data_IF_656474918907
#
_entry.id   IF_656474918907
#
_cell.length_a   1.000
_cell.length_b   1.000
_cell.length_c   1.000
_cell.angle_alpha   90.00
_cell.angle_beta   90.00
_cell.angle_gamma   90.00
#
_symmetry.space_group_name_H-M   'P 1'
#
loop_
_entity.id
_entity.type
_entity.pdbx_description
1 polymer ?
#
# COMPACT_ATOMS: atom_id res chain seq x y z
N UNK A 1 14.33 -5.27 -1.24
CA UNK A 1 12.74 -5.14 -0.85
C UNK A 1 12.57 -5.39 0.35
N UNK A 2 12.98 -6.42 1.68
CA UNK A 2 13.08 -6.01 2.95
C UNK A 2 13.28 -4.91 3.59
N UNK A 3 14.35 -4.15 3.22
CA UNK A 3 15.42 -2.92 3.74
C UNK A 3 14.06 -2.01 2.94
N UNK A 4 13.52 -1.59 1.84
CA UNK A 4 13.00 -0.65 1.16
C UNK A 4 11.05 -0.99 2.33
N UNK A 5 10.51 -2.19 2.49
CA UNK A 5 9.56 -2.19 3.39
C UNK A 5 9.76 -1.59 4.12
N UNK A 6 10.78 -2.29 5.22
CA UNK A 6 11.47 -1.88 6.59
C UNK A 6 11.21 -0.21 6.80
N UNK A 7 11.79 0.48 5.62
CA UNK A 7 11.98 2.11 5.47
C UNK A 7 10.47 2.88 5.34
N UNK A 8 9.69 2.25 4.41
CA UNK A 8 8.39 2.41 4.85
C UNK A 8 7.37 2.49 5.22
N UNK A 9 7.74 1.46 6.31
CA UNK A 9 7.09 1.46 8.03
C UNK A 9 7.54 2.47 8.61
N UNK A 10 8.17 3.53 8.82
CA UNK A 10 8.93 4.34 9.14
C UNK A 10 7.70 5.57 9.02
N UNK A 11 7.13 5.33 8.08
CA UNK A 11 6.23 6.51 7.82
C UNK A 11 4.45 6.16 7.81
N UNK A 12 4.35 5.00 8.73
CA UNK A 12 3.40 4.53 9.10
C UNK A 12 2.63 5.54 10.53
N UNK A 13 1.53 5.56 10.42
CA UNK A 13 1.11 6.71 11.44
C UNK A 13 1.40 5.31 13.22
N UNK A 14 1.30 6.15 14.11
CA UNK A 14 2.22 5.57 15.66
C UNK A 14 0.95 4.86 15.63
N UNK A 15 -0.40 4.72 15.64
CA UNK A 15 -1.37 3.98 15.32
C UNK A 15 -2.60 3.60 14.50
N UNK A 16 -2.53 2.55 14.47
CA UNK A 16 -3.73 1.80 13.60
C UNK A 16 -4.34 0.50 13.53
N UNK A 17 -5.61 0.11 13.09
CA UNK A 17 -5.97 -0.86 13.90
C UNK A 17 -6.20 -1.83 12.30
N UNK A 18 -6.51 -1.23 11.21
CA UNK A 18 -6.38 -1.76 9.79
C UNK A 18 -5.44 -1.58 8.93
N UNK A 19 -5.01 -2.44 8.44
CA UNK A 19 -3.67 -2.18 7.06
C UNK A 19 -4.12 -3.27 5.79
N UNK A 20 -3.85 -2.41 4.69
CA UNK A 20 -4.21 -3.07 3.48
C UNK A 20 -2.99 -3.43 2.41
N UNK A 21 -2.79 -3.90 1.67
CA UNK A 21 -1.80 -3.89 1.05
C UNK A 21 -2.56 -4.61 -0.30
N UNK A 22 -2.04 -3.69 -1.35
CA UNK A 22 -2.63 -4.13 -2.33
C UNK A 22 -1.31 -4.63 -3.22
N UNK A 23 -2.21 -5.28 -4.23
CA UNK A 23 -1.15 -6.40 -5.20
C UNK A 23 -0.24 -7.21 -4.38
N UNK A 24 -0.06 -7.85 -3.27
CA UNK A 24 0.90 -7.87 -2.47
C UNK A 24 1.97 -9.14 -3.13
N UNK A 25 1.71 -9.75 -4.76
CA UNK A 25 2.69 -10.30 -4.93
C UNK A 25 3.65 -11.22 -4.17
N UNK A 26 4.71 -11.24 -4.10
CA UNK A 26 5.63 -12.15 -3.11
C UNK A 26 5.88 -11.54 -1.72
N UNK A 27 4.52 -10.92 -1.11
CA UNK A 27 4.41 -10.29 0.06
C UNK A 27 5.68 -8.91 0.44
N UNK A 28 5.89 -8.46 -0.26
CA UNK A 28 6.10 -7.00 -0.50
C UNK A 28 5.74 -5.76 -0.91
N UNK A 29 5.12 -4.95 0.36
CA UNK A 29 6.07 -4.87 1.35
C UNK A 29 4.52 -5.56 2.79
N UNK A 30 3.98 -5.92 2.01
CA UNK A 30 2.43 -6.22 3.16
C UNK A 30 3.02 -7.15 4.40
N UNK A 31 3.70 -8.13 3.99
CA UNK A 31 4.19 -9.69 4.81
C UNK A 31 5.14 -8.76 5.88
N UNK A 32 6.13 -8.13 5.41
CA UNK A 32 7.06 -7.17 6.70
C UNK A 32 6.25 -6.42 7.01
N UNK A 33 5.24 -5.44 7.00
CA UNK A 33 4.85 -4.83 7.46
C UNK A 33 3.93 -5.70 8.82
N UNK A 34 3.44 -6.76 8.22
CA UNK A 34 2.58 -7.65 9.31
C UNK A 34 3.60 -8.33 10.22
N UNK A 35 4.88 -8.66 9.74
CA UNK A 35 5.58 -9.46 11.09
C UNK A 35 6.37 -7.89 11.83
N UNK A 36 6.58 -6.67 11.58
CA UNK A 36 6.91 -5.95 12.48
C UNK A 36 5.78 -5.48 13.47
N UNK A 37 4.55 -4.95 12.49
CA UNK A 37 3.34 -5.53 13.51
C UNK A 37 2.97 -6.12 14.32
N UNK A 38 3.43 -7.52 13.96
CA UNK A 38 2.97 -8.80 15.25
C UNK A 38 3.74 -8.35 16.88
N UNK A 39 4.73 -7.69 16.61
CA UNK A 39 5.56 -6.79 18.05
C UNK A 39 4.81 -5.69 18.20
N UNK A 40 4.53 -4.89 17.13
CA UNK A 40 4.12 -3.01 17.69
C UNK A 40 3.04 -2.80 17.79
N UNK A 41 2.10 -3.38 17.26
CA UNK A 41 0.67 -3.45 16.93
C UNK A 41 -0.13 -4.86 17.02
N UNK A 42 -0.31 -5.60 18.02
CA UNK A 42 -0.58 -7.09 18.04
C UNK A 42 -2.15 -7.25 17.30
N UNK A 43 -2.62 -6.07 17.75
CA UNK A 43 -4.32 -6.08 17.59
C UNK A 43 -4.47 -5.50 16.19
N UNK A 44 -3.32 -5.08 15.32
CA UNK A 44 -3.75 -5.04 14.13
C UNK A 44 -3.84 -5.78 13.44
N UNK A 45 -5.04 -5.58 12.20
CA UNK A 45 -5.39 -6.38 11.20
C UNK A 45 -4.85 -5.87 10.07
N UNK A 46 -4.15 -7.11 9.03
CA UNK A 46 -3.51 -7.01 7.71
C UNK A 46 -4.53 -7.74 6.94
N UNK A 47 -4.64 -7.19 5.80
CA UNK A 47 -5.42 -7.45 4.60
C UNK A 47 -4.48 -7.61 3.58
N UNK A 48 -4.20 -8.60 2.73
CA UNK A 48 -3.59 -8.83 1.55
C UNK A 48 -4.28 -8.65 0.39
N UNK A 49 -4.38 -8.35 -0.67
CA UNK A 49 -5.33 -8.53 -1.96
C UNK A 49 -4.42 -8.64 -3.17
N UNK A 50 -4.43 -9.81 -3.65
CA UNK A 50 -3.88 -10.51 -4.79
C UNK A 50 -4.17 -11.35 -5.95
N UNK A 51 -4.67 -10.81 -6.76
CA UNK A 51 -5.45 -11.39 -8.16
C UNK A 51 -4.94 -12.78 -8.22
N UNK A 52 -3.30 -13.16 -8.63
CA UNK A 52 -3.04 -14.58 -9.00
C UNK A 52 -3.14 -15.64 -7.82
N UNK A 53 -3.38 -16.51 -8.52
CA UNK A 53 -4.01 -17.54 -7.18
C UNK A 53 -2.45 -18.32 -6.43
N UNK A 54 -1.46 -18.13 -7.22
CA UNK A 54 -0.24 -19.10 -6.79
C UNK A 54 -0.02 -18.17 -5.97
N UNK A 55 0.27 -16.63 -6.29
CA UNK A 55 1.04 -15.75 -5.20
C UNK A 55 0.12 -15.74 -3.77
N UNK A 56 -1.32 -15.80 -3.97
CA UNK A 56 -2.31 -15.61 -2.87
C UNK A 56 -2.42 -16.81 -2.03
N UNK A 57 -1.81 -18.00 -2.64
CA UNK A 57 -1.39 -19.41 -1.88
C UNK A 57 -0.25 -19.23 -1.18
N UNK A 58 0.88 -18.53 -2.02
CA UNK A 58 2.07 -18.52 -1.46
C UNK A 58 1.84 -17.76 -0.03
N UNK A 59 1.26 -16.23 -0.02
CA UNK A 59 0.93 -15.16 1.27
C UNK A 59 0.16 -16.14 2.35
N UNK A 60 -1.10 -17.11 2.13
CA UNK A 60 -1.10 -17.29 2.64
C UNK A 60 -0.32 -18.94 3.74
N UNK A 61 0.18 -19.33 2.91
CA UNK A 61 1.14 -20.20 3.87
C UNK A 61 2.51 -19.52 4.39
N UNK A 62 2.94 -18.40 4.00
CA UNK A 62 3.80 -17.73 4.64
C UNK A 62 3.27 -16.61 5.91
N UNK A 63 1.95 -16.16 5.56
CA UNK A 63 1.03 -15.81 6.71
C UNK A 63 0.83 -16.88 8.22
N UNK A 64 0.64 -18.31 7.67
CA UNK A 64 0.27 -19.13 8.68
C UNK A 64 1.92 -19.41 9.32
N UNK A 65 3.17 -19.99 8.75
CA UNK A 65 4.18 -20.54 9.05
C UNK A 65 4.86 -19.15 9.89
N UNK A 66 4.76 -18.04 9.67
CA UNK A 66 5.29 -16.83 10.13
C UNK A 66 4.22 -16.44 11.86
N UNK A 67 2.76 -17.27 11.56
CA UNK A 67 2.20 -16.81 12.98
C UNK A 67 1.61 -15.70 12.71
N UNK A 68 1.18 -15.44 11.43
CA UNK A 68 0.85 -13.82 11.73
C UNK A 68 -0.75 -13.64 10.96
N UNK A 69 -1.78 -12.78 11.83
CA UNK A 69 -2.60 -12.53 11.22
C UNK A 69 -3.34 -11.61 10.41
N UNK A 70 -3.11 -12.31 9.29
CA UNK A 70 -3.35 -11.88 8.24
C UNK A 70 -4.30 -12.70 7.09
N UNK A 71 -5.50 -11.60 6.81
CA UNK A 71 -6.35 -12.31 5.89
C UNK A 71 -5.42 -12.41 3.69
N UNK A 72 -5.86 -12.79 3.67
CA UNK A 72 -5.27 -12.91 2.17
C UNK A 72 -6.40 -13.06 1.41
N UNK A 73 -7.19 -11.98 0.05
CA UNK A 73 -8.35 -11.51 -0.61
C UNK A 73 -7.58 -12.36 -2.24
N UNK A 74 -7.89 -13.49 -2.82
CA UNK A 74 -7.72 -13.66 -3.68
C UNK A 74 -8.84 -13.17 -5.02
N UNK A 75 -8.39 -12.19 -5.21
CA UNK A 75 -9.51 -11.27 -5.99
C UNK A 75 -8.44 -10.03 -6.23
N UNK A 76 -9.09 -9.34 -7.78
CA UNK A 76 -8.58 -8.14 -8.14
C UNK A 76 -9.36 -7.01 -7.14
N UNK A 77 -8.22 -6.18 -7.19
CA UNK A 77 -8.37 -4.85 -5.89
C UNK A 77 -9.69 -4.44 -6.18
N UNK A 78 -10.25 -3.83 -7.61
CA UNK A 78 -11.24 -3.29 -7.97
C UNK A 78 -12.49 -4.33 -7.93
N UNK A 79 -12.82 -4.93 -7.51
CA UNK A 79 -13.70 -6.00 -7.29
C UNK A 79 -14.03 -6.54 -5.70
N UNK A 80 -12.98 -6.05 -5.07
CA UNK A 80 -12.70 -6.60 -3.66
C UNK A 80 -13.74 -5.04 -2.92
N UNK A 81 -14.38 -5.64 -1.77
CA UNK A 81 -15.11 -4.86 -1.06
C UNK A 81 -14.34 -3.71 -0.63
N UNK A 82 -15.14 -2.32 -0.25
CA UNK A 82 -14.29 -1.22 0.15
C UNK A 82 -13.42 -1.65 1.54
N UNK A 83 -12.53 -1.88 2.09
CA UNK A 83 -11.87 -1.91 3.07
C UNK A 83 -11.76 -1.35 4.39
N UNK A 84 -11.84 0.56 4.42
CA UNK A 84 -12.01 1.17 5.15
C UNK A 84 -10.75 1.37 6.00
N UNK A 85 -9.56 0.95 5.55
CA UNK A 85 -8.23 0.87 6.35
C UNK A 85 -7.69 2.21 6.62
N UNK A 86 -6.65 1.89 8.02
CA UNK A 86 -5.92 3.24 8.31
C UNK A 86 -4.79 3.26 7.33
N UNK A 87 -4.18 2.58 6.82
CA UNK A 87 -3.13 2.54 6.23
C UNK A 87 -2.81 1.61 4.84
N UNK A 88 -2.93 1.74 3.66
CA UNK A 88 -3.19 1.27 2.13
C UNK A 88 -1.60 1.24 1.95
N UNK A 89 -0.95 0.48 1.73
CA UNK A 89 0.21 0.16 0.92
C UNK A 89 0.16 -0.62 -0.23
N UNK A 90 1.45 -0.46 -0.91
CA UNK A 90 1.65 -0.84 -2.87
C UNK A 90 2.73 -0.23 -2.86
N UNK A 91 3.08 -1.31 -3.68
CA UNK A 91 4.81 -1.79 -4.49
C UNK A 91 4.36 -1.62 -6.21
N UNK A 92 4.86 -0.80 -7.20
CA UNK A 92 5.11 -0.40 -7.95
C UNK A 92 3.76 -1.71 -8.71
N UNK A 93 2.87 -1.48 -8.40
CA UNK A 93 1.59 -2.33 -9.21
C UNK A 93 1.07 -1.77 -10.74
N UNK A 94 0.94 -0.15 -10.47
CA UNK A 94 0.47 0.61 -11.87
C UNK A 94 0.83 1.59 -11.62
N UNK A 95 0.66 2.59 -12.71
CA UNK A 95 0.62 3.99 -12.38
C UNK A 95 0.43 4.37 -11.21
N UNK A 96 0.76 6.00 -10.72
CA UNK A 96 0.14 6.01 -10.06
C UNK A 96 -1.47 7.20 -9.93
N UNK A 97 -1.40 7.45 -11.26
CA UNK A 97 -3.13 7.92 -11.68
C UNK A 97 -4.15 6.34 -11.97
N UNK A 98 -3.55 4.97 -11.58
CA UNK A 98 -4.17 4.55 -11.89
C UNK A 98 -4.38 3.93 -10.25
N UNK A 99 -3.46 3.91 -9.57
CA UNK A 99 -3.64 3.77 -8.43
C UNK A 99 -4.42 4.48 -7.40
N UNK A 100 -4.32 5.59 -7.45
CA UNK A 100 -4.96 6.77 -6.43
C UNK A 100 -6.47 6.14 -6.41
N UNK A 101 -7.24 5.77 -7.53
CA UNK A 101 -8.67 5.63 -7.57
C UNK A 101 -8.57 4.07 -6.62
N UNK A 102 -7.77 2.99 -6.67
CA UNK A 102 -7.83 1.89 -6.34
C UNK A 102 -7.25 2.34 -4.72
N UNK A 103 -6.87 2.80 -4.06
CA UNK A 103 -6.39 3.38 -2.97
C UNK A 103 -7.21 3.99 -2.61
N UNK A 104 -7.56 4.75 -2.87
CA UNK A 104 -9.08 5.64 -2.43
C UNK A 104 -10.22 5.07 -1.94
N UNK A 105 -10.89 3.98 -2.46
CA UNK A 105 -11.83 2.75 -2.34
C UNK A 105 -11.17 2.05 -1.35
N UNK A 106 -9.91 1.76 -0.76
CA UNK A 106 -9.92 0.45 0.56
C UNK A 106 -9.31 1.60 1.49
N UNK A 107 -9.19 3.12 1.27
CA UNK A 107 -9.00 3.90 2.62
C UNK A 107 -9.86 4.77 3.60
N UNK A 108 -9.86 4.35 4.31
CA UNK A 108 -10.69 5.05 5.67
C UNK A 108 -10.47 7.20 5.53
N UNK A 109 -11.56 7.35 5.79
CA UNK A 109 -11.21 9.08 6.16
C UNK A 109 -10.28 9.31 6.90
N UNK A 110 -9.29 10.04 6.50
CA UNK A 110 -8.06 10.47 7.38
C UNK A 110 -6.67 9.08 7.52
N UNK A 111 -7.20 7.88 6.54
CA UNK A 111 -6.13 7.27 6.36
C UNK A 111 -5.00 7.76 5.33
N UNK A 112 -4.11 6.68 5.13
CA UNK A 112 -2.59 7.09 4.57
C UNK A 112 -2.11 5.90 3.41
N UNK A 113 -1.91 6.11 2.34
CA UNK A 113 -1.26 5.52 1.27
C UNK A 113 0.34 5.56 1.22
N UNK A 114 1.10 4.46 1.52
CA UNK A 114 2.06 4.10 1.04
C UNK A 114 2.97 3.29 0.39
N UNK A 115 3.78 4.22 -0.46
CA UNK A 115 3.85 3.41 -1.59
C UNK A 115 5.33 3.07 -2.51
N UNK A 116 5.85 2.53 -2.37
CA UNK A 116 7.17 2.10 -3.17
C UNK A 116 7.39 2.25 -4.86
N UNK A 117 7.83 3.37 -5.48
CA UNK A 117 8.06 3.72 -6.84
C UNK A 117 9.21 3.80 -7.14
N UNK A 118 9.16 3.57 -8.34
CA UNK A 118 10.47 3.28 -9.72
C UNK A 118 10.82 4.93 -10.03
N UNK A 119 11.64 4.80 -10.76
CA UNK A 119 12.73 6.08 -11.49
C UNK A 119 11.34 7.10 -11.76
N UNK A 120 10.14 6.65 -12.32
CA UNK A 120 9.44 7.11 -13.25
C UNK A 120 8.24 8.08 -11.65
N UNK A 121 8.85 7.81 -10.66
CA UNK A 121 7.73 8.64 -9.54
C UNK A 121 7.28 10.17 -10.19
N UNK A 122 8.25 10.98 -10.07
CA UNK A 122 8.48 12.19 -10.33
C UNK A 122 7.11 12.45 -11.44
N UNK A 123 7.49 11.60 -12.36
CA UNK A 123 6.79 11.94 -13.71
C UNK A 123 4.87 11.42 -13.39
N UNK A 124 5.07 10.28 -12.92
CA UNK A 124 3.59 9.97 -12.03
C UNK A 124 2.76 10.62 -11.03
N UNK A 125 3.45 11.08 -10.72
CA UNK A 125 2.89 12.31 -9.71
C UNK A 125 2.47 13.63 -10.18
N UNK A 126 3.21 13.93 -11.50
CA UNK A 126 2.98 14.94 -12.45
C UNK A 126 1.70 14.94 -12.80
N UNK A 127 1.52 13.58 -13.47
CA UNK A 127 0.33 12.91 -14.38
C UNK A 127 -1.16 13.06 -13.57
N UNK A 128 -1.02 12.53 -12.61
CA UNK A 128 -1.88 12.48 -11.22
C UNK A 128 -2.47 13.33 -10.70
N UNK A 129 -1.54 14.45 -10.61
CA UNK A 129 -2.13 15.61 -10.44
C UNK A 129 -2.97 16.13 -11.46
N UNK A 130 -2.63 16.26 -12.32
CA UNK A 130 -4.28 16.32 -13.34
C UNK A 130 -5.77 16.23 -12.80
N UNK A 131 -5.87 14.90 -12.64
CA UNK A 131 -6.91 14.23 -12.12
C UNK A 131 -7.29 14.40 -10.72
N UNK A 132 -6.03 14.66 -9.59
CA UNK A 132 -6.61 13.95 -8.42
C UNK A 132 -5.27 15.33 -7.90
N UNK A 133 -6.12 15.40 -6.40
CA UNK A 133 -5.69 16.21 -5.43
C UNK A 133 -5.10 15.35 -4.40
N UNK A 134 -4.28 15.26 -3.89
CA UNK A 134 -3.89 14.65 -2.52
C UNK A 134 -2.27 15.20 -2.24
N UNK A 135 -2.05 15.09 -1.02
CA UNK A 135 -0.81 15.80 0.35
C UNK A 135 -0.08 14.94 -0.41
N UNK A 136 1.35 14.98 -0.97
CA UNK A 136 2.39 13.69 -0.68
C UNK A 136 3.74 14.65 -0.04
N UNK A 137 4.19 13.25 0.39
CA UNK A 137 5.71 13.38 0.99
C UNK A 137 6.58 12.40 -0.11
N UNK A 138 7.77 12.78 -0.57
CA UNK A 138 8.42 12.50 -1.44
C UNK A 138 9.96 12.36 -0.58
N UNK A 139 10.39 10.34 -0.16
CA UNK A 139 11.34 10.59 0.36
C UNK A 139 12.19 9.29 -0.33
N UNK A 140 13.70 9.53 -0.32
CA UNK A 140 14.36 9.15 -0.87
C UNK A 140 14.78 7.12 -0.43
N UNK A 141 14.75 6.12 -1.42
CA UNK A 141 14.56 4.74 -0.81
C UNK A 141 16.44 5.28 -0.07
N UNK A 142 17.07 4.35 0.95
CA UNK A 142 17.88 3.79 1.52
C UNK A 142 18.90 3.46 0.39
N UNK A 143 18.42 2.01 -0.02
CA UNK A 143 18.56 1.13 -1.10
C UNK A 143 19.09 1.16 -2.65
N UNK A 144 18.41 2.28 -2.70
CA UNK A 144 18.21 2.58 -4.56
C UNK A 144 18.10 3.92 -5.06
N UNK A 145 19.17 4.93 -5.45
CA UNK A 145 19.02 6.42 -5.88
C UNK A 145 18.19 6.64 -6.36
N UNK A 146 17.41 5.87 -7.68
CA UNK A 146 16.47 6.01 -8.58
C UNK A 146 14.72 5.85 -7.94
N UNK A 147 15.00 4.52 -6.77
CA UNK A 147 13.64 4.61 -6.24
C UNK A 147 12.88 5.79 -5.17
N UNK A 148 11.85 5.48 -4.83
CA UNK A 148 10.84 6.57 -4.30
C UNK A 148 10.28 6.14 -3.51
N UNK A 149 9.67 6.53 -1.99
CA UNK A 149 8.85 6.38 -1.04
C UNK A 149 7.74 7.55 -1.22
N UNK A 150 6.69 7.27 -1.03
CA UNK A 150 5.55 8.32 -1.53
C UNK A 150 4.69 7.45 -0.20
N UNK A 151 4.36 8.71 0.62
CA UNK A 151 3.28 8.83 1.12
C UNK A 151 2.01 9.93 0.75
N UNK A 152 0.87 9.67 0.70
CA UNK A 152 0.27 9.99 0.38
C UNK A 152 -1.36 10.01 1.52
N UNK A 153 -1.66 11.38 1.35
CA UNK A 153 -2.98 11.59 2.21
C UNK A 153 -3.82 12.27 1.49
N UNK A 154 -4.99 12.17 1.97
CA UNK A 154 -6.17 13.74 1.12
C UNK A 154 -6.43 13.50 0.25
N UNK A 155 -6.56 12.06 -0.66
CA UNK A 155 -6.89 11.79 -2.03
C UNK A 155 -8.26 12.55 -2.55
N UNK A 156 -8.61 12.62 -2.94
CA UNK A 156 -9.49 13.55 -4.15
C UNK A 156 -9.75 13.68 -5.13
N UNK A 157 -10.80 13.19 -5.94
CA UNK A 157 -10.45 13.63 -7.40
C UNK A 157 -11.09 14.78 -7.49
N UNK A 158 -10.22 15.61 -8.71
CA UNK A 158 -10.11 17.16 -8.86
C UNK A 158 -11.63 16.88 -9.66
N UNK A 159 -12.56 18.24 -9.98
CA UNK A 159 -13.38 18.57 -10.24
C UNK A 159 -12.89 18.70 -11.98
N UNK A 160 -13.74 17.98 -12.62
CA UNK A 160 -14.23 18.39 -14.01
C UNK A 160 -14.92 19.92 -13.93
N UNK A 161 -13.84 20.71 -14.44
CA UNK A 161 -14.52 21.99 -15.49
C UNK A 161 -15.55 21.84 -16.81
N UNK A 162 -16.36 22.39 -16.30
CA UNK A 162 -17.41 22.23 -17.77
C UNK A 162 -17.00 22.98 -18.60
#
# INVERSE_FOLDING_TARGET
>A
HVIDSVQLYQYAPKTYEKWVDLGSGGGFPGIVMAIIAKEKHPKAQFTLIESDQRKAVFLRTAARELGLSVTVIADRIENTAPQTADVVSARALASLSSLLPLAHRHMCDGGICLLHKGKQAAQEVADAQEDWSFDLEDHASFTDPEARLLVIQRISARATQS
#
